data_IF_559428937108
#
_entry.id   IF_559428937108
#
_cell.length_a   1.000
_cell.length_b   1.000
_cell.length_c   1.000
_cell.angle_alpha   90.00
_cell.angle_beta   90.00
_cell.angle_gamma   90.00
#
_symmetry.space_group_name_H-M   'P 1'
#
loop_
_entity.id
_entity.type
_entity.pdbx_description
1 polymer ?
#
# COMPACT_ATOMS: atom_id res chain seq x y z
N UNK A 1 61.42 6.54 -33.60
CA UNK A 1 61.09 5.57 -33.91
C UNK A 1 59.59 5.67 -33.78
N UNK A 2 58.52 5.88 -35.05
CA UNK A 2 58.56 5.02 -36.01
C UNK A 2 58.00 3.26 -35.40
N UNK A 3 56.45 2.91 -35.57
CA UNK A 3 55.50 3.12 -36.68
C UNK A 3 54.52 2.31 -37.50
N UNK A 4 53.59 2.06 -37.20
CA UNK A 4 52.62 1.83 -38.34
C UNK A 4 52.97 0.83 -39.25
N UNK A 5 51.69 -0.01 -39.43
CA UNK A 5 51.10 -0.88 -40.58
C UNK A 5 50.66 -2.19 -39.82
N UNK A 6 49.48 -2.84 -39.96
CA UNK A 6 48.89 -3.13 -40.95
C UNK A 6 48.97 -4.46 -41.58
N UNK A 7 48.59 -5.71 -42.08
CA UNK A 7 48.39 -6.20 -43.32
C UNK A 7 47.13 -7.12 -43.30
N UNK A 8 46.07 -7.25 -44.11
CA UNK A 8 45.32 -8.09 -44.70
C UNK A 8 46.04 -8.56 -45.96
N UNK A 9 45.71 -10.04 -46.57
CA UNK A 9 46.19 -10.37 -47.69
C UNK A 9 46.36 -11.91 -47.56
N UNK A 10 44.99 -13.00 -48.29
CA UNK A 10 44.36 -13.32 -49.31
C UNK A 10 44.87 -14.56 -50.20
N UNK A 11 44.49 -15.53 -50.29
CA UNK A 11 44.38 -15.84 -52.18
C UNK A 11 43.56 -17.03 -52.44
N UNK A 12 42.95 -17.71 -52.73
CA UNK A 12 43.15 -18.69 -54.42
C UNK A 12 42.68 -20.22 -53.46
N UNK A 13 42.44 -20.94 -54.23
CA UNK A 13 41.79 -21.02 -55.32
C UNK A 13 40.34 -21.79 -55.27
N UNK A 14 39.54 -22.14 -56.90
CA UNK A 14 38.95 -23.36 -57.17
C UNK A 14 39.51 -23.98 -58.02
N UNK A 15 39.28 -25.21 -58.89
CA UNK A 15 38.01 -25.39 -59.74
C UNK A 15 37.09 -26.02 -60.13
N UNK A 16 35.80 -26.11 -60.36
CA UNK A 16 34.82 -26.83 -61.60
C UNK A 16 34.37 -28.50 -61.22
N UNK A 17 33.06 -28.48 -61.36
CA UNK A 17 32.11 -29.63 -61.78
C UNK A 17 33.15 -30.71 -63.00
N UNK A 18 31.87 -32.12 -63.66
CA UNK A 18 30.79 -32.59 -63.12
C UNK A 18 30.79 -34.17 -63.32
N UNK A 19 29.48 -34.71 -63.60
CA UNK A 19 28.38 -35.68 -62.96
C UNK A 19 28.27 -37.11 -62.96
N UNK A 20 26.73 -37.47 -62.17
CA UNK A 20 26.03 -38.04 -62.35
C UNK A 20 25.27 -39.57 -61.35
N UNK A 21 23.93 -39.28 -61.31
CA UNK A 21 23.06 -40.42 -60.45
C UNK A 21 23.83 -41.66 -59.23
N UNK A 22 23.05 -42.06 -59.01
CA UNK A 22 22.00 -42.54 -59.06
C UNK A 22 21.00 -42.95 -57.19
N UNK A 23 19.77 -42.86 -57.39
CA UNK A 23 18.23 -43.09 -56.29
C UNK A 23 19.04 -44.00 -54.93
N UNK A 24 18.07 -44.20 -54.16
CA UNK A 24 16.48 -44.36 -53.84
C UNK A 24 16.31 -43.95 -52.18
N UNK A 25 14.64 -43.43 -52.53
CA UNK A 25 13.73 -43.70 -51.25
C UNK A 25 13.96 -43.51 -49.67
N UNK A 26 12.67 -43.09 -48.78
CA UNK A 26 11.48 -43.03 -49.02
C UNK A 26 11.23 -42.11 -47.26
N UNK A 27 10.12 -41.48 -46.77
CA UNK A 27 8.85 -41.38 -47.68
C UNK A 27 8.19 -40.51 -45.92
N UNK A 28 7.63 -39.13 -46.07
CA UNK A 28 6.70 -38.56 -45.37
C UNK A 28 6.04 -36.99 -46.02
N UNK A 29 4.90 -37.13 -46.15
CA UNK A 29 3.98 -35.92 -47.32
C UNK A 29 3.77 -34.49 -46.43
N UNK A 30 4.01 -33.28 -46.74
CA UNK A 30 3.13 -32.02 -45.87
C UNK A 30 1.85 -31.87 -46.60
N UNK A 31 1.12 -30.70 -46.04
CA UNK A 31 -0.02 -30.92 -46.59
C UNK A 31 -1.00 -29.94 -47.59
N UNK A 32 -1.81 -30.15 -48.00
CA UNK A 32 -2.30 -29.31 -49.26
C UNK A 32 -2.73 -28.18 -49.41
N UNK A 33 -2.54 -27.24 -50.46
CA UNK A 33 -3.21 -25.86 -50.21
C UNK A 33 -4.49 -25.64 -50.37
N UNK A 34 -5.14 -24.46 -50.32
CA UNK A 34 -6.71 -24.25 -49.96
C UNK A 34 -7.53 -23.71 -51.30
N UNK A 35 -8.94 -24.62 -51.78
CA UNK A 35 -9.35 -24.84 -53.21
C UNK A 35 -9.66 -23.08 -53.70
N UNK A 36 -9.87 -22.63 -54.62
CA UNK A 36 -10.58 -21.51 -55.23
C UNK A 36 -11.67 -21.54 -55.29
N UNK A 37 -12.52 -20.10 -55.16
CA UNK A 37 -14.21 -19.72 -55.30
C UNK A 37 -15.05 -20.54 -56.36
N UNK A 38 -15.84 -21.44 -56.39
CA UNK A 38 -16.58 -22.17 -57.23
C UNK A 38 -18.01 -21.84 -56.68
N UNK A 39 -18.61 -20.99 -57.76
CA UNK A 39 -20.20 -21.12 -57.79
C UNK A 39 -21.15 -21.46 -56.34
N UNK A 40 -22.05 -21.01 -55.95
CA UNK A 40 -23.06 -21.57 -55.16
C UNK A 40 -24.10 -19.93 -55.81
N UNK A 41 -24.08 -20.39 -56.99
CA UNK A 41 -25.48 -19.08 -57.91
C UNK A 41 -26.67 -19.31 -58.22
N UNK A 42 -27.34 -19.62 -57.59
CA UNK A 42 -28.54 -19.68 -57.84
C UNK A 42 -30.40 -19.32 -57.24
N UNK A 43 -29.62 -19.63 -55.86
CA UNK A 43 -30.74 -19.95 -54.97
C UNK A 43 -30.59 -18.46 -53.88
N UNK A 44 -29.70 -17.53 -54.11
CA UNK A 44 -29.38 -16.32 -53.34
C UNK A 44 -29.58 -14.99 -53.71
N UNK A 45 -30.79 -14.97 -54.36
CA UNK A 45 -31.04 -13.94 -55.55
C UNK A 45 -33.13 -13.33 -54.96
N UNK A 46 -34.06 -13.88 -54.70
CA UNK A 46 -34.65 -13.75 -53.84
C UNK A 46 -34.86 -13.53 -52.49
N UNK A 47 -34.13 -13.54 -51.78
CA UNK A 47 -34.19 -14.03 -50.42
C UNK A 47 -33.56 -12.29 -49.60
N UNK A 48 -32.47 -11.76 -50.71
CA UNK A 48 -31.69 -10.56 -50.52
C UNK A 48 -32.45 -9.29 -50.73
N UNK A 49 -33.88 -9.63 -51.70
CA UNK A 49 -34.25 -8.10 -51.85
C UNK A 49 -35.70 -8.09 -50.56
N UNK A 50 -35.83 -9.37 -50.12
CA UNK A 50 -36.55 -8.88 -48.78
C UNK A 50 -36.23 -8.54 -47.46
N UNK A 51 -34.97 -8.63 -47.56
CA UNK A 51 -33.90 -8.61 -45.99
C UNK A 51 -33.95 -6.96 -46.19
N UNK A 52 -33.65 -6.54 -47.16
CA UNK A 52 -33.47 -5.12 -47.05
C UNK A 52 -33.91 -3.86 -47.01
N UNK A 53 -35.47 -4.30 -47.32
CA UNK A 53 -36.65 -3.49 -47.08
C UNK A 53 -37.09 -3.00 -45.79
N UNK A 54 -37.26 -4.41 -44.85
CA UNK A 54 -37.23 -5.08 -43.55
C UNK A 54 -35.84 -3.46 -42.75
N UNK A 55 -34.87 -3.21 -43.23
CA UNK A 55 -34.00 -2.97 -42.42
C UNK A 55 -34.05 -1.40 -42.66
N UNK A 56 -34.56 -0.99 -43.85
CA UNK A 56 -34.78 0.45 -44.08
C UNK A 56 -35.55 1.38 -43.54
N UNK A 57 -36.86 0.82 -43.24
CA UNK A 57 -37.80 1.04 -42.16
C UNK A 57 -37.46 0.96 -40.60
N UNK A 58 -36.56 -0.31 -40.11
CA UNK A 58 -36.01 0.18 -38.46
C UNK A 58 -35.36 1.52 -38.45
N UNK A 59 -33.90 1.57 -39.88
CA UNK A 59 -32.99 2.92 -39.42
C UNK A 59 -33.58 3.96 -39.54
N UNK A 60 -35.22 4.43 -40.15
CA UNK A 60 -35.60 5.91 -39.97
C UNK A 60 -36.31 5.83 -38.54
N UNK A 61 -36.75 4.69 -38.15
CA UNK A 61 -37.62 4.62 -36.97
C UNK A 61 -36.54 4.93 -35.72
N UNK A 62 -34.87 4.17 -35.84
CA UNK A 62 -34.02 4.57 -35.21
C UNK A 62 -33.38 5.98 -35.30
N UNK A 63 -33.41 6.53 -36.51
CA UNK A 63 -32.49 7.91 -36.46
C UNK A 63 -33.77 8.94 -36.17
N UNK A 64 -35.10 8.68 -35.92
CA UNK A 64 -36.01 9.53 -35.29
C UNK A 64 -35.78 9.74 -33.52
N UNK A 65 -35.48 8.71 -33.08
CA UNK A 65 -35.05 8.51 -31.77
C UNK A 65 -33.74 8.92 -31.26
N UNK A 66 -32.63 9.80 -31.94
CA UNK A 66 -31.35 10.27 -31.79
C UNK A 66 -31.65 11.52 -32.27
N UNK A 67 -32.42 11.98 -31.98
CA UNK A 67 -32.86 13.75 -32.11
C UNK A 67 -32.15 14.51 -31.02
N UNK A 68 -32.32 13.98 -30.12
CA UNK A 68 -32.02 14.80 -28.66
C UNK A 68 -30.30 14.57 -28.81
N UNK A 69 -29.87 15.54 -28.51
CA UNK A 69 -28.46 15.88 -28.07
C UNK A 69 -28.19 14.96 -26.23
N UNK A 70 -27.34 14.08 -26.71
CA UNK A 70 -26.68 13.84 -25.09
C UNK A 70 -27.06 14.68 -24.36
N UNK A 71 -27.60 15.20 -23.41
CA UNK A 71 -27.40 15.88 -22.14
C UNK A 71 -26.35 15.78 -21.55
N UNK A 72 -25.46 15.62 -22.00
CA UNK A 72 -24.30 15.74 -21.23
C UNK A 72 -24.56 16.71 -19.94
N UNK A 73 -25.05 16.74 -18.95
CA UNK A 73 -25.53 16.98 -17.78
C UNK A 73 -23.46 17.25 -17.69
N UNK A 74 -23.29 18.85 -17.59
CA UNK A 74 -22.19 18.62 -16.67
C UNK A 74 -22.21 18.65 -15.23
N UNK A 75 -21.82 17.12 -15.09
CA UNK A 75 -21.83 16.89 -13.34
C UNK A 75 -21.27 17.82 -12.82
N UNK A 76 -22.14 19.04 -11.91
CA UNK A 76 -21.65 20.24 -12.01
C UNK A 76 -20.63 19.87 -10.43
N UNK A 77 -19.40 19.72 -10.65
CA UNK A 77 -18.33 19.00 -9.91
C UNK A 77 -18.68 19.44 -8.77
N UNK A 78 -19.46 18.68 -8.23
CA UNK A 78 -19.52 18.77 -6.34
C UNK A 78 -18.27 19.47 -5.67
N UNK A 79 -18.53 20.48 -4.68
CA UNK A 79 -17.52 21.25 -4.21
C UNK A 79 -16.82 20.31 -3.15
N UNK A 80 -15.20 20.59 -3.67
CA UNK A 80 -14.61 19.56 -2.84
C UNK A 80 -15.05 19.25 -1.20
N UNK A 81 -15.09 17.79 -1.13
CA UNK A 81 -15.72 17.04 0.17
C UNK A 81 -14.99 17.09 1.22
N UNK A 82 -13.51 17.18 0.77
CA UNK A 82 -12.43 17.72 1.84
C UNK A 82 -12.78 16.44 3.51
N UNK A 83 -12.90 15.23 3.48
CA UNK A 83 -13.63 14.61 3.98
C UNK A 83 -12.37 14.47 5.57
N UNK A 84 -10.90 14.62 5.08
CA UNK A 84 -9.95 14.62 6.12
C UNK A 84 -10.17 15.95 7.24
N UNK A 85 -8.98 17.47 6.00
CA UNK A 85 -9.01 18.43 6.18
C UNK A 85 -10.38 19.56 6.75
N UNK A 86 -11.48 19.86 5.98
CA UNK A 86 -12.49 20.33 6.27
C UNK A 86 -12.76 19.98 7.55
N UNK A 87 -13.04 21.67 7.81
CA UNK A 87 -13.57 22.03 8.78
C UNK A 87 -12.83 22.17 10.24
N UNK A 88 -11.19 22.01 9.71
CA UNK A 88 -10.21 21.80 10.76
C UNK A 88 -9.43 23.16 10.76
N UNK A 89 -9.06 23.87 11.67
CA UNK A 89 -7.68 24.64 12.34
C UNK A 89 -6.50 24.21 12.63
N UNK A 90 -5.88 24.79 13.18
CA UNK A 90 -4.83 24.02 13.73
C UNK A 90 -4.92 23.65 15.09
N UNK A 91 -5.86 24.64 15.71
CA UNK A 91 -6.18 24.60 17.01
C UNK A 91 -6.99 24.02 17.37
N UNK A 92 -7.94 23.72 16.21
CA UNK A 92 -9.36 22.69 16.08
C UNK A 92 -8.80 21.19 16.10
N UNK A 93 -7.96 20.80 15.51
CA UNK A 93 -6.94 19.42 15.60
C UNK A 93 -6.05 19.49 16.70
N UNK A 94 -5.22 20.66 16.89
CA UNK A 94 -4.74 20.67 18.34
C UNK A 94 -5.97 20.27 19.63
N UNK A 95 -6.80 20.50 19.74
CA UNK A 95 -7.65 20.25 20.72
C UNK A 95 -8.22 18.71 20.64
N UNK A 96 -8.54 18.24 19.17
CA UNK A 96 -8.93 16.91 19.08
C UNK A 96 -8.03 16.02 19.34
N UNK A 97 -6.82 16.05 19.23
CA UNK A 97 -5.44 15.18 19.39
C UNK A 97 -5.05 14.57 20.65
N UNK A 98 -5.18 13.40 21.10
CA UNK A 98 -4.61 13.17 22.13
C UNK A 98 -3.23 13.80 21.94
N UNK A 99 -2.49 13.79 23.45
CA UNK A 99 -1.65 14.08 23.64
C UNK A 99 0.15 13.17 23.13
N UNK A 100 1.26 13.36 22.67
CA UNK A 100 1.96 12.35 22.58
C UNK A 100 2.60 11.61 23.60
N UNK A 101 2.63 12.06 24.33
CA UNK A 101 2.60 11.00 25.86
C UNK A 101 1.60 10.33 26.34
N UNK A 102 0.43 10.72 26.21
CA UNK A 102 -0.83 9.70 26.50
C UNK A 102 -1.46 8.69 25.56
N UNK A 103 -0.72 9.17 24.09
CA UNK A 103 -1.60 8.56 23.33
C UNK A 103 -0.48 7.00 22.73
N UNK A 104 -1.18 6.07 23.37
CA UNK A 104 -1.02 4.96 23.23
C UNK A 104 -1.76 3.62 22.36
N UNK A 105 -1.43 4.07 21.13
CA UNK A 105 -2.56 3.05 19.97
C UNK A 105 -2.43 1.66 19.95
N UNK A 106 -1.34 1.34 20.45
CA UNK A 106 -1.21 -0.10 20.96
C UNK A 106 -0.73 -0.45 22.34
N UNK A 107 -0.57 -1.78 22.82
CA UNK A 107 -0.74 -1.85 24.17
C UNK A 107 1.38 -2.09 24.03
N UNK A 108 1.69 -1.45 25.24
CA UNK A 108 3.29 -0.90 25.54
C UNK A 108 3.52 -2.49 25.71
N UNK A 109 4.81 -2.73 25.03
CA UNK A 109 5.88 -3.98 25.70
C UNK A 109 5.88 -4.58 26.96
N UNK A 110 5.51 -3.77 27.96
CA UNK A 110 5.30 -3.57 29.70
C UNK A 110 4.06 -4.57 30.01
N UNK A 111 3.05 -3.98 29.32
CA UNK A 111 1.62 -4.70 28.95
C UNK A 111 1.64 -6.66 28.34
N UNK A 112 2.81 -7.15 29.56
CA UNK A 112 2.32 -8.57 28.59
C UNK A 112 0.87 -9.84 28.86
N UNK A 113 0.21 -9.20 29.49
CA UNK A 113 -1.27 -9.31 29.74
C UNK A 113 -1.97 -9.11 27.74
N UNK A 114 -1.56 -8.65 27.38
CA UNK A 114 -1.80 -7.97 25.74
C UNK A 114 -1.52 -9.05 24.81
N UNK A 115 0.08 -8.95 24.83
CA UNK A 115 0.77 -10.14 24.25
C UNK A 115 0.72 -11.42 24.14
N UNK A 116 -0.04 -11.66 25.52
CA UNK A 116 -0.02 -13.13 25.62
C UNK A 116 -1.60 -13.77 25.29
N UNK A 117 -2.50 -12.80 25.16
CA UNK A 117 -3.82 -12.73 25.01
C UNK A 117 -5.10 -13.00 26.08
N UNK A 118 -4.59 -12.44 27.25
CA UNK A 118 -5.32 -12.65 28.82
C UNK A 118 -6.03 -10.69 28.86
N UNK A 119 -6.07 -10.38 27.86
CA UNK A 119 -6.57 -8.85 28.76
C UNK A 119 -7.80 -8.81 27.86
N UNK A 120 -8.75 -8.00 28.10
CA UNK A 120 -9.25 -7.21 27.49
C UNK A 120 -9.39 -6.49 26.45
N UNK A 121 -9.41 -6.44 25.21
CA UNK A 121 -8.71 -5.82 23.62
C UNK A 121 -7.52 -6.27 23.55
N UNK A 122 -7.30 -7.02 24.06
CA UNK A 122 -5.78 -8.36 23.61
C UNK A 122 -5.76 -8.35 22.29
N UNK A 123 -4.53 -7.87 21.49
CA UNK A 123 -4.30 -7.57 20.46
C UNK A 123 -4.15 -9.51 19.67
N UNK A 124 -3.49 -9.99 20.37
CA UNK A 124 -3.38 -11.40 20.70
C UNK A 124 -4.77 -12.31 20.71
N UNK A 125 -5.50 -11.91 19.43
CA UNK A 125 -6.82 -12.76 19.05
C UNK A 125 -5.71 -14.15 18.36
N UNK A 126 -6.53 -14.99 17.77
CA UNK A 126 -5.54 -16.67 17.65
C UNK A 126 -4.45 -15.76 15.98
N UNK A 127 -5.26 -14.86 15.17
CA UNK A 127 -4.52 -14.59 14.15
C UNK A 127 -2.85 -13.55 14.32
N UNK A 128 -3.00 -13.26 15.23
CA UNK A 128 -2.06 -12.60 15.81
C UNK A 128 -0.94 -12.97 16.11
N UNK A 129 -1.48 -14.17 17.38
CA UNK A 129 -0.42 -14.99 17.80
C UNK A 129 -0.09 -15.86 16.88
N UNK A 130 -0.50 -15.95 15.97
CA UNK A 130 0.29 -16.87 14.73
C UNK A 130 1.22 -15.97 14.18
N UNK A 131 0.78 -14.91 13.30
CA UNK A 131 2.19 -13.74 13.05
C UNK A 131 3.13 -13.63 14.14
N UNK A 132 3.25 -13.12 15.31
CA UNK A 132 3.87 -13.20 15.84
C UNK A 132 5.07 -14.25 16.46
N UNK A 133 4.27 -15.44 16.45
CA UNK A 133 5.09 -16.74 16.69
C UNK A 133 5.87 -17.25 14.96
N UNK A 134 5.17 -16.91 14.17
CA UNK A 134 6.07 -16.53 13.08
C UNK A 134 7.28 -15.88 12.53
N UNK A 135 6.65 -14.55 13.08
CA UNK A 135 7.50 -13.53 12.79
C UNK A 135 9.60 -14.05 14.11
N UNK A 136 8.64 -14.27 15.36
CA UNK A 136 9.73 -15.28 16.21
C UNK A 136 11.03 -16.16 15.68
N UNK A 137 10.31 -17.02 14.83
CA UNK A 137 10.70 -18.14 14.26
C UNK A 137 11.64 -17.51 13.46
N UNK A 138 11.37 -16.51 12.32
CA UNK A 138 12.30 -16.10 11.24
C UNK A 138 12.84 -15.08 11.55
N UNK A 139 12.94 -14.30 13.32
CA UNK A 139 13.49 -13.20 13.33
C UNK A 139 14.82 -14.05 14.25
N UNK A 140 14.72 -15.38 15.00
CA UNK A 140 15.83 -16.19 15.38
C UNK A 140 16.54 -17.13 14.31
N UNK A 141 16.33 -17.24 13.18
CA UNK A 141 17.13 -17.30 11.93
C UNK A 141 17.85 -15.99 11.28
N UNK A 142 17.60 -14.84 11.50
CA UNK A 142 18.15 -13.83 10.92
C UNK A 142 18.47 -12.97 11.95
N UNK A 143 18.39 -13.05 13.42
CA UNK A 143 19.47 -12.08 14.50
C UNK A 143 20.85 -11.81 13.75
N UNK A 144 21.51 -13.20 13.64
CA UNK A 144 22.75 -12.88 13.54
C UNK A 144 23.85 -13.16 12.03
N UNK A 145 22.42 -12.73 10.84
CA UNK A 145 22.85 -12.08 9.71
C UNK A 145 23.57 -10.98 9.46
N UNK A 146 24.61 -10.94 8.51
CA UNK A 146 25.29 -9.32 8.82
C UNK A 146 24.54 -8.34 8.30
N UNK A 147 24.49 -7.10 8.70
CA UNK A 147 23.84 -6.07 8.31
C UNK A 147 24.20 -5.71 6.69
N UNK A 148 23.52 -5.76 5.93
CA UNK A 148 24.95 -5.59 4.47
C UNK A 148 24.56 -4.09 4.45
N UNK A 149 25.81 -3.40 4.22
CA UNK A 149 25.71 -1.63 3.44
C UNK A 149 25.13 -2.20 2.36
N UNK A 150 24.69 -1.27 1.15
CA UNK A 150 23.95 -0.50 -0.16
C UNK A 150 25.13 -0.28 -1.18
N UNK A 151 25.91 -0.82 -1.80
CA UNK A 151 26.58 -0.32 -2.79
C UNK A 151 26.34 0.78 -3.68
N UNK A 152 26.91 1.74 -3.66
CA UNK A 152 26.91 2.82 -4.70
C UNK A 152 26.54 2.25 -6.22
N UNK A 153 27.06 1.07 -6.30
CA UNK A 153 27.15 0.81 -8.18
C UNK A 153 26.03 0.17 -8.19
N UNK A 154 25.22 -0.59 -6.89
CA UNK A 154 23.87 -1.17 -7.36
C UNK A 154 23.01 -0.06 -7.38
N UNK A 155 22.79 1.78 -6.94
CA UNK A 155 22.12 2.34 -7.01
C UNK A 155 22.07 3.00 -8.57
N UNK A 156 23.70 3.36 -8.90
CA UNK A 156 23.99 3.47 -10.60
C UNK A 156 23.63 2.16 -11.28
N UNK A 157 23.19 1.49 -10.94
CA UNK A 157 22.43 0.18 -12.08
C UNK A 157 21.26 0.58 -12.89
N UNK A 158 20.24 1.43 -12.49
CA UNK A 158 19.74 2.38 -12.84
C UNK A 158 19.83 2.92 -14.30
N UNK A 159 20.98 3.70 -13.89
CA UNK A 159 21.17 4.93 -15.41
C UNK A 159 21.88 3.49 -16.45
N UNK A 160 22.76 2.27 -15.85
CA UNK A 160 23.38 1.59 -16.79
C UNK A 160 22.88 0.44 -17.26
N UNK A 161 21.49 -0.03 -17.02
CA UNK A 161 20.79 -1.29 -17.61
C UNK A 161 19.23 -1.16 -17.11
N UNK A 162 18.66 0.02 -16.48
CA UNK A 162 17.66 -0.15 -15.73
C UNK A 162 17.39 -1.00 -14.72
N UNK A 163 17.81 -1.64 -14.32
CA UNK A 163 18.33 -2.64 -12.83
C UNK A 163 18.18 -1.88 -12.00
N UNK A 164 17.50 -2.61 -10.70
CA UNK A 164 17.00 -1.78 -9.43
C UNK A 164 17.05 -2.74 -8.31
N UNK A 165 17.01 -4.50 -9.06
CA UNK A 165 16.30 -5.76 -8.20
C UNK A 165 17.74 -5.82 -7.07
N UNK A 166 19.01 -5.13 -7.30
CA UNK A 166 19.71 -5.75 -5.94
C UNK A 166 20.25 -4.68 -5.21
N UNK A 167 19.97 -3.25 -6.01
CA UNK A 167 19.79 -1.92 -4.07
C UNK A 167 18.41 -2.62 -3.21
N UNK A 168 17.38 -3.04 -4.38
CA UNK A 168 15.94 -3.17 -3.74
C UNK A 168 16.08 -4.50 -2.50
N UNK A 169 17.01 -5.38 -3.62
CA UNK A 169 16.65 -6.47 -2.59
C UNK A 169 17.16 -6.52 -1.11
N UNK A 170 18.75 -5.40 -0.94
CA UNK A 170 19.12 -5.42 0.25
C UNK A 170 18.27 -4.43 1.56
N UNK A 171 18.05 -2.94 0.39
CA UNK A 171 17.28 -2.42 1.27
C UNK A 171 15.94 -2.83 1.96
N UNK A 172 14.90 -3.68 1.56
CA UNK A 172 13.65 -4.06 1.45
C UNK A 172 14.33 -5.51 2.66
N UNK A 173 15.15 -6.39 2.34
CA UNK A 173 15.38 -7.02 3.49
C UNK A 173 16.13 -6.57 4.93
N UNK A 174 16.71 -5.46 4.83
CA UNK A 174 16.87 -4.58 6.34
C UNK A 174 15.98 -4.25 6.79
N UNK A 175 14.41 -3.29 6.14
CA UNK A 175 13.65 -2.95 6.63
C UNK A 175 13.01 -4.34 7.78
N UNK A 176 12.49 -5.32 6.14
CA UNK A 176 11.87 -6.48 7.06
C UNK A 176 12.57 -7.24 7.98
N UNK A 177 13.97 -7.01 8.03
CA UNK A 177 14.78 -8.03 9.37
C UNK A 177 14.74 -7.30 10.20
N UNK A 178 14.70 -5.80 10.28
CA UNK A 178 14.01 -4.67 11.45
C UNK A 178 12.72 -5.18 11.90
N UNK A 179 11.96 -5.14 11.13
CA UNK A 179 10.64 -5.59 11.77
C UNK A 179 10.32 -6.95 12.13
N UNK A 180 10.78 -7.59 11.83
CA UNK A 180 10.63 -9.24 12.14
C UNK A 180 11.63 -8.79 13.66
N UNK A 181 12.77 -8.37 14.26
CA UNK A 181 13.18 -8.26 15.12
C UNK A 181 12.45 -7.77 16.10
N UNK A 182 11.55 -6.36 15.90
CA UNK A 182 10.87 -5.75 16.72
C UNK A 182 9.77 -6.76 17.38
N UNK A 183 8.82 -6.73 16.25
CA UNK A 183 7.67 -8.14 16.49
C UNK A 183 7.87 -9.38 17.18
N UNK A 184 9.24 -9.63 17.03
CA UNK A 184 10.05 -10.92 17.96
C UNK A 184 10.39 -10.56 19.07
N UNK A 185 10.78 -9.24 19.65
CA UNK A 185 10.92 -8.80 20.94
C UNK A 185 9.52 -8.60 21.77
N UNK A 186 8.88 -7.93 20.75
CA UNK A 186 7.19 -7.84 21.06
C UNK A 186 6.75 -9.24 21.99
N UNK A 187 6.58 -10.31 21.31
CA UNK A 187 6.60 -11.62 21.63
C UNK A 187 7.19 -11.97 23.07
N UNK A 188 8.50 -12.16 22.93
CA UNK A 188 9.15 -12.68 23.74
C UNK A 188 9.78 -12.11 24.59
N UNK A 189 10.07 -11.17 24.59
CA UNK A 189 10.39 -10.16 25.88
C UNK A 189 11.35 -10.31 26.76
N UNK A 190 12.96 -11.10 25.75
CA UNK A 190 13.73 -11.54 26.45
C UNK A 190 15.23 -10.50 26.02
N UNK A 191 15.08 -9.77 25.57
CA UNK A 191 16.43 -8.85 25.04
C UNK A 191 17.08 -9.53 23.74
N UNK A 192 16.56 -11.35 23.59
CA UNK A 192 17.41 -11.47 22.60
C UNK A 192 17.81 -10.81 21.23
N UNK A 193 17.04 -9.81 20.84
CA UNK A 193 16.68 -9.22 19.33
C UNK A 193 17.49 -7.55 19.45
N UNK A 194 17.35 -6.97 20.89
CA UNK A 194 17.72 -5.51 20.92
C UNK A 194 18.83 -5.49 20.11
N UNK A 195 20.10 -6.13 20.56
CA UNK A 195 21.48 -6.10 19.97
C UNK A 195 21.64 -6.08 18.50
N UNK A 196 20.84 -7.34 17.75
CA UNK A 196 20.93 -7.34 16.51
C UNK A 196 20.02 -6.20 15.57
N UNK A 197 18.53 -5.96 16.61
CA UNK A 197 17.53 -4.51 15.97
C UNK A 197 18.64 -3.16 16.26
N UNK A 198 19.19 -2.69 17.52
CA UNK A 198 20.24 -1.66 17.42
C UNK A 198 21.03 -1.72 16.09
N UNK A 199 21.20 -3.03 15.81
CA UNK A 199 22.53 -3.07 14.70
C UNK A 199 21.42 -2.50 13.73
N UNK A 200 20.63 -3.03 13.42
CA UNK A 200 19.75 -2.48 11.76
C UNK A 200 19.26 -0.99 12.31
N UNK A 201 18.57 -0.48 13.30
CA UNK A 201 18.27 1.04 13.11
C UNK A 201 20.08 1.58 12.73
N UNK A 202 21.39 1.36 13.60
CA UNK A 202 22.43 1.97 12.66
C UNK A 202 22.43 2.03 11.54
N UNK A 203 22.22 0.57 10.83
CA UNK A 203 22.75 0.06 9.47
C UNK A 203 21.73 0.96 8.56
N UNK A 204 20.55 1.14 8.67
CA UNK A 204 19.73 1.88 8.15
C UNK A 204 19.85 3.39 8.14
N UNK A 205 20.07 3.95 10.17
CA UNK A 205 19.59 5.42 9.65
C UNK A 205 21.27 5.83 8.41
N UNK A 206 22.56 4.58 8.96
CA UNK A 206 23.54 5.30 7.71
C UNK A 206 23.67 4.95 6.56
N UNK A 207 22.45 4.81 5.60
CA UNK A 207 22.03 4.92 4.51
C UNK A 207 22.12 5.85 3.66
N UNK A 208 22.81 6.73 2.39
CA UNK A 208 22.73 7.89 1.84
C UNK A 208 21.03 8.28 1.72
N UNK A 209 20.02 7.28 1.28
CA UNK A 209 19.30 7.11 0.97
C UNK A 209 18.09 6.29 1.20
N UNK A 210 16.96 6.28 1.57
CA UNK A 210 15.69 5.45 2.21
C UNK A 210 14.83 4.73 0.95
N UNK A 211 14.82 6.09 0.08
CA UNK A 211 14.07 4.93 -1.32
C UNK A 211 14.33 4.51 -1.94
N UNK A 212 13.94 3.97 -3.64
CA UNK A 212 13.97 3.74 -4.54
C UNK A 212 15.17 4.28 -5.47
N UNK A 213 16.41 3.93 -6.46
CA UNK A 213 17.29 5.07 -6.66
C UNK A 213 16.21 5.15 -8.37
N UNK A 214 15.28 4.27 -8.62
CA UNK A 214 14.62 4.85 -9.68
C UNK A 214 13.24 6.16 -9.52
N UNK A 215 13.75 6.36 -8.09
CA UNK A 215 12.92 7.60 -7.66
C UNK A 215 13.33 8.86 -7.42
N UNK A 216 15.19 9.03 -8.10
CA UNK A 216 15.98 10.37 -7.63
C UNK A 216 15.94 10.97 -8.78
N UNK A 217 15.16 11.86 -8.61
CA UNK A 217 15.53 12.42 -10.48
C UNK A 217 16.25 14.35 -10.05
N UNK A 218 16.75 14.93 -11.35
CA UNK A 218 17.63 15.58 -11.27
C UNK A 218 15.65 17.05 -11.54
N UNK A 219 16.84 18.02 -11.57
CA UNK A 219 15.31 19.39 -12.06
C UNK A 219 14.85 19.41 -13.37
N UNK A 220 15.91 18.24 -14.32
CA UNK A 220 15.92 17.78 -15.85
C UNK A 220 14.47 16.71 -16.35
N UNK A 221 14.35 16.36 -14.93
CA UNK A 221 13.66 15.19 -15.27
C UNK A 221 14.35 14.03 -15.08
N UNK A 222 15.89 14.19 -15.06
CA UNK A 222 16.76 12.42 -15.75
C UNK A 222 16.75 12.01 -14.22
N UNK A 223 17.11 10.96 -14.44
CA UNK A 223 17.42 9.99 -13.50
C UNK A 223 18.93 10.39 -13.09
N UNK A 224 19.14 10.46 -11.54
CA UNK A 224 20.36 10.91 -10.97
C UNK A 224 21.02 9.72 -10.51
N UNK A 225 20.62 8.39 -9.95
CA UNK A 225 21.17 7.38 -9.87
C UNK A 225 21.74 6.85 -8.66
N UNK A 226 22.37 8.27 -7.81
CA UNK A 226 22.82 8.50 -6.71
C UNK A 226 22.60 9.51 -6.33
N UNK A 227 22.02 9.26 -4.53
CA UNK A 227 21.10 10.55 -3.66
C UNK A 227 21.91 11.87 -3.73
N UNK A 228 21.65 12.96 -3.29
CA UNK A 228 22.28 13.92 -3.00
C UNK A 228 21.61 13.74 -1.48
N UNK A 229 22.69 14.19 -0.53
CA UNK A 229 22.19 14.04 0.89
C UNK A 229 22.03 15.59 1.31
N UNK A 230 22.23 15.86 0.47
CA UNK A 230 22.14 17.95 1.02
C UNK A 230 20.36 17.70 0.62
N UNK A 231 19.92 17.32 -1.07
CA UNK A 231 18.87 17.49 -1.14
C UNK A 231 17.58 16.67 -1.21
N UNK A 232 17.57 16.38 0.20
CA UNK A 232 16.45 15.07 0.44
C UNK A 232 15.19 14.97 -0.06
N UNK A 233 14.76 13.88 -0.61
CA UNK A 233 13.52 13.79 -1.08
C UNK A 233 12.68 12.75 -0.37
N UNK A 234 11.52 12.96 -0.55
CA UNK A 234 10.49 11.82 0.31
C UNK A 234 9.64 10.71 -0.70
N UNK A 235 10.41 9.48 -0.64
CA UNK A 235 9.46 8.73 -1.52
C UNK A 235 8.88 7.76 -1.23
N UNK A 236 7.93 6.59 -1.16
CA UNK A 236 6.92 5.28 -0.77
C UNK A 236 7.97 5.00 0.56
N UNK A 237 8.97 4.42 -0.24
CA UNK A 237 9.60 3.61 1.32
C UNK A 237 10.76 4.55 1.85
N UNK A 238 11.04 5.45 1.66
CA UNK A 238 11.34 6.71 2.66
C UNK A 238 10.64 6.86 3.75
N UNK A 239 9.16 6.86 3.34
CA UNK A 239 8.23 7.13 4.24
C UNK A 239 7.84 6.00 5.13
N UNK A 240 7.69 4.60 4.12
CA UNK A 240 7.65 3.75 5.05
C UNK A 240 9.17 3.64 5.97
N UNK A 241 10.12 3.42 6.14
CA UNK A 241 11.04 3.54 6.69
C UNK A 241 11.05 4.27 7.95
N UNK A 242 10.95 5.69 8.04
CA UNK A 242 10.28 7.01 8.63
C UNK A 242 9.63 5.78 9.85
N UNK A 243 7.91 5.27 9.30
CA UNK A 243 6.96 4.84 10.33
C UNK A 243 7.58 3.69 10.84
N UNK A 244 8.76 2.86 10.00
CA UNK A 244 9.17 1.30 10.79
C UNK A 244 10.15 1.89 11.86
N UNK A 245 10.80 2.68 11.52
CA UNK A 245 11.94 3.38 12.55
C UNK A 245 11.03 4.06 13.71
N UNK A 246 9.45 4.94 13.44
CA UNK A 246 8.97 5.17 14.70
C UNK A 246 7.99 4.20 15.26
N UNK A 247 7.74 3.08 14.92
CA UNK A 247 7.21 2.11 15.29
C UNK A 247 8.28 0.80 16.33
N UNK A 248 9.62 1.30 16.44
CA UNK A 248 11.02 0.66 16.45
C UNK A 248 10.96 1.58 18.16
N UNK A 249 10.97 3.37 17.86
CA UNK A 249 11.10 3.78 18.74
C UNK A 249 9.79 4.16 19.82
N UNK A 250 8.51 3.81 19.80
CA UNK A 250 7.26 3.45 20.42
C UNK A 250 7.60 2.30 20.94
N UNK A 251 7.49 0.94 20.47
CA UNK A 251 7.49 0.04 21.29
C UNK A 251 8.57 -0.67 22.31
N UNK A 252 9.84 -0.23 21.52
CA UNK A 252 10.92 -0.64 22.20
C UNK A 252 11.73 0.31 22.65
N UNK A 253 11.81 1.74 22.62
CA UNK A 253 12.00 2.62 23.56
C UNK A 253 12.33 2.85 24.85
N UNK A 254 11.75 2.30 25.59
CA UNK A 254 12.40 1.94 26.82
C UNK A 254 13.59 1.37 27.25
N UNK A 255 13.33 0.17 26.16
CA UNK A 255 14.51 -0.70 26.34
C UNK A 255 16.00 -0.39 25.71
N UNK A 256 15.73 0.51 24.46
CA UNK A 256 16.96 1.52 23.83
C UNK A 256 17.45 2.48 24.59
N UNK A 257 16.66 3.26 25.72
CA UNK A 257 17.28 4.03 26.63
C UNK A 257 17.98 3.19 27.70
N UNK A 258 17.61 2.50 28.47
CA UNK A 258 18.19 1.31 29.17
C UNK A 258 19.65 1.36 28.26
N UNK A 259 19.95 1.11 27.43
CA UNK A 259 21.11 0.86 26.51
C UNK A 259 21.73 1.95 26.22
N UNK A 260 21.05 3.03 25.18
CA UNK A 260 21.75 4.29 25.40
C UNK A 260 20.97 4.94 24.52
N UNK A 261 20.49 6.23 24.95
CA UNK A 261 19.72 7.47 24.57
C UNK A 261 19.62 7.87 23.14
N UNK A 262 21.27 7.65 23.16
CA UNK A 262 21.73 8.22 21.33
C UNK A 262 20.90 7.31 20.66
N UNK A 263 20.17 6.27 20.56
CA UNK A 263 19.66 5.30 19.67
C UNK A 263 18.41 5.69 19.26
N UNK A 264 17.61 6.28 20.79
CA UNK A 264 16.56 7.05 19.89
C UNK A 264 16.43 8.18 19.61
N UNK A 265 17.39 8.99 20.38
CA UNK A 265 17.94 10.30 19.32
C UNK A 265 18.47 10.47 18.08
N UNK A 266 18.87 9.36 18.06
CA UNK A 266 19.44 9.23 16.16
C UNK A 266 18.21 8.74 15.53
N UNK A 267 17.30 8.12 15.74
CA UNK A 267 15.74 7.86 15.26
C UNK A 267 15.02 9.01 14.87
N UNK A 268 14.72 9.74 15.60
CA UNK A 268 13.70 10.87 15.86
C UNK A 268 14.84 12.23 15.08
N UNK A 269 16.25 12.31 14.88
CA UNK A 269 17.14 12.98 14.34
C UNK A 269 17.30 12.85 13.05
N UNK A 270 17.44 11.56 12.46
CA UNK A 270 17.06 11.20 10.78
C UNK A 270 15.56 11.02 10.33
N UNK A 271 14.51 10.20 10.84
CA UNK A 271 13.25 10.78 10.58
C UNK A 271 12.81 12.40 10.51
N UNK A 272 13.26 13.36 11.36
CA UNK A 272 12.99 14.89 11.37
C UNK A 272 13.83 14.95 9.86
N UNK A 273 15.20 14.83 9.55
CA UNK A 273 15.89 15.19 8.55
C UNK A 273 15.49 14.76 7.60
N UNK A 274 15.50 13.50 7.10
CA UNK A 274 14.37 13.08 6.17
C UNK A 274 12.97 13.44 5.60
N UNK A 275 12.01 12.84 6.81
CA UNK A 275 10.75 12.90 6.15
C UNK A 275 10.22 14.20 6.80
N UNK A 276 10.16 14.60 7.86
CA UNK A 276 9.32 15.36 8.39
C UNK A 276 9.92 16.97 7.80
N UNK A 277 11.01 17.44 8.33
CA UNK A 277 11.82 18.65 7.51
C UNK A 277 11.41 18.99 6.35
N UNK A 278 11.57 17.86 5.46
CA UNK A 278 11.88 18.20 3.91
C UNK A 278 10.40 18.12 3.69
N UNK A 279 8.94 17.22 4.38
CA UNK A 279 7.49 17.99 3.80
C UNK A 279 7.33 19.07 4.57
N UNK A 280 7.87 19.62 5.48
CA UNK A 280 6.92 20.66 6.17
C UNK A 280 7.98 22.03 5.68
N UNK A 281 8.66 21.72 4.45
CA UNK A 281 9.36 23.04 3.88
C UNK A 281 9.02 23.27 2.70
N UNK A 282 7.15 23.30 2.52
CA UNK A 282 6.53 23.48 1.16
C UNK A 282 6.72 22.86 -0.40
N UNK A 283 7.67 21.55 -0.45
CA UNK A 283 8.56 21.10 -1.74
C UNK A 283 7.79 21.18 -2.54
N UNK A 284 8.64 21.65 -3.62
CA UNK A 284 7.86 22.61 -5.02
C UNK A 284 7.16 20.84 -5.86
N UNK A 285 5.35 20.88 -6.37
CA UNK A 285 5.34 19.90 -6.59
C UNK A 285 5.29 19.82 -8.43
N UNK A 286 5.95 20.81 -8.85
CA UNK A 286 6.62 21.04 -10.54
C UNK A 286 7.39 19.92 -10.71
N UNK A 287 8.32 19.78 -9.71
CA UNK A 287 9.68 19.10 -9.21
C UNK A 287 8.75 17.48 -9.43
N UNK A 288 9.70 16.77 -10.15
CA UNK A 288 9.18 15.01 -10.51
C UNK A 288 9.37 14.84 -9.10
N UNK A 289 10.21 14.89 -8.04
CA UNK A 289 10.57 13.95 -6.76
C UNK A 289 8.94 14.16 -6.00
N UNK A 290 8.26 15.30 -6.62
CA UNK A 290 7.15 15.70 -5.74
C UNK A 290 6.12 15.84 -6.17
N UNK A 291 6.05 14.94 -7.09
CA UNK A 291 4.31 15.28 -8.40
C UNK A 291 3.45 14.64 -7.68
N UNK A 292 3.33 13.79 -6.52
CA UNK A 292 2.25 13.02 -5.99
C UNK A 292 1.69 14.19 -4.68
N UNK A 293 1.60 15.54 -4.34
CA UNK A 293 1.75 16.83 -3.84
C UNK A 293 0.80 17.45 -4.93
N UNK A 294 0.47 16.96 -6.33
CA UNK A 294 -0.07 17.94 -7.13
C UNK A 294 -1.49 17.64 -6.55
N UNK A 295 -2.27 18.58 -7.28
CA UNK A 295 -3.91 18.83 -6.91
C UNK A 295 -4.96 18.65 -8.61
N UNK A 296 -6.06 18.38 -8.77
CA UNK A 296 -6.46 18.55 -9.89
C UNK A 296 -6.70 19.93 -10.89
N UNK A 297 -6.66 21.18 -9.74
CA UNK A 297 -6.25 22.42 -9.98
C UNK A 297 -5.01 22.75 -11.04
N UNK A 298 -4.05 21.90 -10.77
CA UNK A 298 -2.42 21.63 -11.55
C UNK A 298 -2.86 21.16 -12.88
N UNK A 299 -3.73 20.46 -13.09
CA UNK A 299 -3.87 19.48 -13.95
C UNK A 299 -3.79 17.68 -14.43
N UNK A 300 -3.32 17.35 -12.98
CA UNK A 300 -3.20 16.28 -12.76
C UNK A 300 -4.14 15.22 -11.56
N UNK A 301 -3.96 14.25 -11.72
CA UNK A 301 -4.78 14.00 -10.11
C UNK A 301 -3.49 13.29 -9.57
N UNK A 302 -3.57 13.05 -8.35
CA UNK A 302 -2.44 12.13 -7.45
C UNK A 302 -3.09 10.69 -7.66
N UNK A 303 -1.76 9.85 -7.35
CA UNK A 303 -1.61 8.22 -7.92
C UNK A 303 -1.85 8.07 -6.67
N UNK A 304 -1.48 6.15 -5.92
CA UNK A 304 -1.03 5.60 -4.85
C UNK A 304 0.20 6.42 -4.18
N UNK A 305 0.68 6.69 -4.82
CA UNK A 305 1.84 8.11 -3.68
C UNK A 305 1.40 8.78 -2.91
N UNK A 306 0.48 9.42 -3.04
CA UNK A 306 -0.12 10.21 -2.30
C UNK A 306 -0.66 9.80 -0.83
N UNK A 307 -1.84 8.64 -0.85
CA UNK A 307 -2.12 8.08 0.83
C UNK A 307 -1.15 7.26 0.96
N UNK A 308 -0.43 6.04 -0.18
CA UNK A 308 0.69 5.49 0.73
C UNK A 308 2.06 6.34 1.43
N UNK A 309 2.04 7.54 1.31
CA UNK A 309 3.54 8.33 1.42
C UNK A 309 2.70 8.90 3.20
N UNK A 310 1.23 9.74 2.58
CA UNK A 310 0.65 10.96 3.42
C UNK A 310 0.46 9.33 4.71
N UNK A 311 0.24 7.76 4.83
CA UNK A 311 -0.44 7.53 5.80
C UNK A 311 1.03 7.03 6.65
N UNK A 312 1.94 6.29 6.30
CA UNK A 312 3.36 6.60 7.00
C UNK A 312 4.04 7.62 7.23
N UNK A 313 3.68 8.99 6.57
CA UNK A 313 4.00 10.16 6.98
C UNK A 313 3.66 11.00 8.66
N UNK A 314 1.54 10.49 8.19
CA UNK A 314 0.77 10.34 9.64
C UNK A 314 1.57 9.67 10.68
N UNK A 315 1.82 8.66 9.78
CA UNK A 315 2.41 7.55 11.23
C UNK A 315 3.71 8.39 11.93
N UNK A 316 4.25 8.85 11.47
CA UNK A 316 5.68 9.31 11.76
C UNK A 316 5.54 10.35 12.49
N UNK A 317 4.59 11.62 11.93
CA UNK A 317 4.44 12.52 12.44
C UNK A 317 3.93 12.49 14.07
N UNK A 318 2.76 11.79 14.29
CA UNK A 318 1.91 11.57 15.50
C UNK A 318 2.91 10.42 16.56
N UNK A 319 3.66 9.99 16.07
CA UNK A 319 4.29 9.41 16.93
C UNK A 319 5.60 10.15 17.60
N UNK A 320 6.34 10.53 16.73
CA UNK A 320 7.60 11.26 16.96
C UNK A 320 7.70 12.99 17.43
N UNK A 321 6.34 13.54 16.68
CA UNK A 321 6.60 15.08 16.78
C UNK A 321 5.83 15.26 18.61
N UNK A 322 6.73 16.14 19.29
CA UNK A 322 6.70 16.45 20.81
C UNK A 322 5.74 17.86 21.16
N UNK A 323 5.70 18.70 20.25
CA UNK A 323 5.08 20.00 20.08
C UNK A 323 3.81 19.44 19.79
N UNK A 324 2.92 20.44 20.88
CA UNK A 324 1.04 19.91 20.39
C UNK A 324 0.53 20.84 19.09
N UNK A 325 1.38 21.93 18.70
CA UNK A 325 0.68 22.62 18.17
C UNK A 325 1.72 22.24 16.60
N UNK A 326 2.86 22.37 16.68
CA UNK A 326 3.73 21.52 15.31
C UNK A 326 3.05 20.40 14.85
N UNK A 327 3.05 19.29 15.87
CA UNK A 327 2.24 17.89 15.19
C UNK A 327 0.78 18.18 14.77
N UNK A 328 -0.04 19.14 15.55
CA UNK A 328 -1.34 19.75 14.70
C UNK A 328 -1.06 20.32 13.14
N UNK A 329 0.07 20.71 13.32
CA UNK A 329 -0.11 22.06 12.10
C UNK A 329 0.54 20.92 10.54
N UNK A 330 1.19 20.85 11.22
CA UNK A 330 2.02 19.03 10.61
C UNK A 330 0.97 18.10 10.06
N UNK A 331 -0.16 17.59 11.05
CA UNK A 331 -0.85 16.91 10.80
C UNK A 331 -2.21 17.21 9.34
N UNK A 332 -2.67 18.57 9.95
CA UNK A 332 -3.19 19.46 8.90
C UNK A 332 -2.80 19.92 7.55
N UNK A 333 -1.38 19.65 7.40
CA UNK A 333 -0.86 19.51 6.22
C UNK A 333 -1.08 18.42 5.32
N UNK A 334 -1.28 17.29 5.88
CA UNK A 334 -0.78 15.60 5.30
C UNK A 334 -2.43 16.01 5.30
N UNK A 335 -3.66 16.32 5.93
CA UNK A 335 -4.42 15.79 5.67
C UNK A 335 -5.21 16.91 4.46
N UNK A 336 -4.87 17.62 4.31
CA UNK A 336 -5.22 18.70 2.84
C UNK A 336 -4.36 17.91 1.74
N UNK A 337 -3.16 16.95 2.05
CA UNK A 337 -3.09 16.32 1.02
C UNK A 337 -3.26 15.34 0.75
N UNK A 338 -3.61 14.69 1.65
CA UNK A 338 -4.63 13.44 1.03
C UNK A 338 -6.14 14.05 0.59
N UNK A 339 -6.42 14.98 1.09
CA UNK A 339 -8.20 15.42 0.60
C UNK A 339 -7.58 15.59 -0.98
N UNK A 340 -6.48 16.26 -1.53
CA UNK A 340 -5.93 15.98 -3.20
C UNK A 340 -6.39 14.89 -3.65
N UNK A 341 -5.76 13.48 -3.36
CA UNK A 341 -5.81 12.36 -3.73
C UNK A 341 -7.74 12.31 -3.51
N UNK A 342 -8.52 12.28 -2.46
CA UNK A 342 -9.72 11.60 -2.36
C UNK A 342 -10.78 12.32 -3.24
N UNK A 343 -10.47 13.78 -3.10
CA UNK A 343 -11.43 14.49 -3.50
C UNK A 343 -12.19 13.87 -5.37
N UNK A 344 -11.22 13.97 -6.23
CA UNK A 344 -11.94 13.33 -7.37
C UNK A 344 -11.70 11.53 -7.32
N UNK A 345 -11.60 11.23 -6.47
CA UNK A 345 -12.32 9.81 -6.89
C UNK A 345 -14.10 9.46 -6.84
N UNK A 346 -14.21 8.74 -7.88
CA UNK A 346 -15.91 8.35 -8.17
C UNK A 346 -16.40 8.21 -6.55
N UNK A 347 -17.91 8.42 -6.91
CA UNK A 347 -18.93 7.90 -5.85
C UNK A 347 -18.68 6.59 -4.90
N UNK A 348 -18.48 5.66 -6.32
CA UNK A 348 -18.57 4.62 -6.13
C UNK A 348 -17.15 3.95 -5.04
N UNK A 349 -16.20 4.73 -5.32
CA UNK A 349 -14.82 5.10 -4.15
C UNK A 349 -13.81 3.64 -5.85
N UNK A 350 -14.12 3.52 -6.38
CA UNK A 350 -13.39 2.58 -7.78
C UNK A 350 -12.06 3.04 -7.77
N UNK A 351 -10.78 2.03 -7.83
CA UNK A 351 -9.41 2.35 -8.11
C UNK A 351 -9.43 2.14 -9.24
N UNK A 352 -10.22 2.84 -10.34
CA UNK A 352 -10.05 2.56 -11.38
C UNK A 352 -8.81 3.00 -12.22
N UNK A 353 -7.96 3.48 -12.28
CA UNK A 353 -6.97 4.65 -12.70
C UNK A 353 -5.52 3.50 -12.46
N UNK A 354 -5.39 2.79 -11.49
CA UNK A 354 -4.34 2.22 -11.05
C UNK A 354 -4.96 0.11 -10.79
N UNK A 355 -5.94 0.35 -10.94
CA UNK A 355 -6.61 -1.45 -10.79
C UNK A 355 -6.32 -1.66 -9.62
N UNK A 356 -7.33 -3.19 -9.22
CA UNK A 356 -6.85 -4.06 -8.09
C UNK A 356 -5.89 -4.10 -6.92
N UNK A 357 -4.59 -4.46 -8.36
CA UNK A 357 -3.37 -4.53 -7.75
C UNK A 357 -2.86 -3.60 -6.94
N UNK A 358 -3.10 -2.11 -6.98
CA UNK A 358 -2.37 -1.03 -5.99
C UNK A 358 -3.39 -0.92 -4.56
N UNK A 359 -4.67 -1.60 -4.77
CA UNK A 359 -6.09 -1.18 -3.54
C UNK A 359 -5.45 -0.94 -2.31
N UNK A 360 -3.87 -1.67 -2.18
CA UNK A 360 -3.64 -1.68 -0.83
C UNK A 360 -2.59 -1.12 -0.73
N UNK A 361 -2.37 0.06 -1.35
CA UNK A 361 -1.17 0.97 -1.33
C UNK A 361 -1.80 2.72 -1.45
N UNK A 362 -3.27 2.25 -2.18
CA UNK A 362 -4.23 3.24 -2.94
C UNK A 362 -5.12 3.45 -1.93
N UNK A 363 -6.42 3.10 -1.80
CA UNK A 363 -7.52 2.95 -1.09
C UNK A 363 -7.24 2.70 0.69
N UNK A 364 -6.39 1.69 0.73
CA UNK A 364 -6.08 1.49 2.06
C UNK A 364 -5.19 1.95 2.80
N UNK A 365 -4.39 2.77 2.59
CA UNK A 365 -3.75 3.79 2.90
C UNK A 365 -4.33 4.70 3.19
N UNK A 366 -5.58 5.11 2.28
CA UNK A 366 -6.58 6.36 3.19
C UNK A 366 -7.51 5.65 4.18
N UNK A 367 -7.46 4.89 4.17
CA UNK A 367 -7.95 3.90 5.19
C UNK A 367 -7.03 3.83 6.96
N UNK A 368 -6.00 3.37 6.54
CA UNK A 368 -4.78 3.59 7.55
C UNK A 368 -4.75 5.05 8.22
N UNK A 369 -5.02 5.73 7.53
CA UNK A 369 -5.33 7.34 7.92
C UNK A 369 -6.14 7.71 8.98
N UNK A 370 -7.45 7.26 8.14
CA UNK A 370 -8.39 7.22 9.09
C UNK A 370 -8.57 6.80 10.01
N UNK A 371 -7.91 5.54 10.23
CA UNK A 371 -8.11 4.40 11.56
C UNK A 371 -7.25 5.05 12.49
N UNK A 372 -5.95 5.71 12.07
CA UNK A 372 -4.91 6.17 12.99
C UNK A 372 -5.25 7.68 13.45
N UNK A 373 -5.76 8.17 12.92
CA UNK A 373 -6.57 9.51 13.25
C UNK A 373 -7.99 9.12 14.47
N UNK A 374 -8.59 8.60 14.38
CA UNK A 374 -9.76 8.31 14.81
C UNK A 374 -9.08 7.67 16.37
N UNK A 375 -8.13 6.67 16.59
CA UNK A 375 -7.43 5.91 17.75
C UNK A 375 -6.32 7.52 18.61
N UNK A 376 -6.21 8.58 17.15
CA UNK A 376 -5.48 9.33 17.98
C UNK A 376 -6.31 10.77 18.43
N UNK A 377 -7.59 10.63 18.31
CA UNK A 377 -8.78 11.98 18.55
C UNK A 377 -9.95 11.15 19.22
N UNK A 378 -9.84 9.46 19.59
CA UNK A 378 -10.93 9.51 20.31
C UNK A 378 -12.22 9.48 18.99
N UNK A 379 -12.20 8.53 18.11
CA UNK A 379 -12.96 8.17 16.63
C UNK A 379 -13.64 10.06 16.00
N UNK A 380 -12.90 11.22 16.43
CA UNK A 380 -13.09 12.45 15.58
C UNK A 380 -13.16 12.17 14.08
N UNK A 381 -12.79 11.24 13.40
CA UNK A 381 -12.76 10.62 12.45
C UNK A 381 -13.56 9.43 11.78
N UNK A 382 -14.44 9.39 12.52
CA UNK A 382 -15.34 8.19 12.12
C UNK A 382 -15.86 8.01 10.67
N UNK A 383 -16.56 9.57 10.58
CA UNK A 383 -17.53 9.74 9.56
C UNK A 383 -16.91 9.49 8.36
N UNK A 384 -15.44 9.39 8.30
CA UNK A 384 -14.63 8.91 7.13
C UNK A 384 -15.15 7.58 6.47
N UNK A 385 -15.72 6.72 7.32
CA UNK A 385 -15.89 5.35 7.23
C UNK A 385 -17.14 5.41 7.03
N UNK A 386 -18.19 6.45 7.38
CA UNK A 386 -20.10 6.40 6.98
C UNK A 386 -20.10 6.99 5.88
N UNK A 387 -18.91 7.35 5.24
CA UNK A 387 -19.56 7.88 4.10
C UNK A 387 -19.67 7.23 2.45
N UNK A 388 -20.43 7.42 2.32
CA UNK A 388 -20.64 6.39 0.85
C UNK A 388 -19.58 6.31 -0.76
N UNK A 389 -18.84 6.88 -0.33
CA UNK A 389 -17.84 7.01 -1.07
C UNK A 389 -16.95 5.76 -1.25
N UNK A 390 -16.87 5.38 0.58
CA UNK A 390 -15.69 4.54 0.35
C UNK A 390 -16.82 2.77 1.20
N UNK A 391 -18.04 3.21 0.64
CA UNK A 391 -18.56 1.50 1.09
C UNK A 391 -18.67 0.40 -0.46
N UNK A 392 -18.16 1.31 -1.36
CA UNK A 392 -17.96 0.22 -2.28
C UNK A 392 -16.32 0.23 -3.01
N UNK A 393 -15.44 0.66 -1.76
CA UNK A 393 -14.29 0.37 -1.99
C UNK A 393 -13.95 -1.08 -1.16
N UNK A 394 -14.58 -1.62 -0.45
CA UNK A 394 -14.93 -2.90 0.37
C UNK A 394 -15.05 -4.00 -1.04
N UNK A 395 -13.93 -4.55 -0.50
CA UNK A 395 -14.59 -5.96 -1.29
C UNK A 395 -15.71 -6.91 -0.62
N UNK A 396 -17.17 -6.81 -1.15
CA UNK A 396 -18.31 -7.20 -0.23
C UNK A 396 -17.74 -9.17 -0.07
N UNK A 397 -17.12 -9.02 -0.80
CA UNK A 397 -16.59 -11.11 -0.89
C UNK A 397 -15.87 -10.68 0.60
N UNK A 398 -15.29 -10.29 1.21
CA UNK A 398 -14.45 -10.13 2.66
C UNK A 398 -15.63 -10.21 4.02
N UNK A 399 -16.38 -9.15 3.86
CA UNK A 399 -16.88 -9.51 5.09
C UNK A 399 -18.06 -10.21 4.48
N UNK A 400 -17.74 -11.51 4.91
CA UNK A 400 -19.15 -12.95 5.22
C UNK A 400 -20.71 -12.14 5.94
N UNK A 401 -21.74 -12.47 5.64
CA UNK A 401 -22.62 -11.44 6.66
C UNK A 401 -22.61 -11.52 7.88
N UNK A 402 -22.62 -10.41 8.53
CA UNK A 402 -23.19 -10.12 9.65
C UNK A 402 -22.97 -9.18 10.41
N UNK A 403 -23.10 -7.64 9.71
CA UNK A 403 -23.63 -6.68 10.00
C UNK A 403 -25.08 -5.77 9.66
N UNK A 404 -26.21 -6.68 9.78
CA UNK A 404 -27.64 -6.46 9.42
C UNK A 404 -28.26 -6.39 10.72
N UNK A 405 -27.89 -7.34 11.51
CA UNK A 405 -29.03 -7.85 12.25
C UNK A 405 -28.61 -7.15 13.79
N UNK A 406 -27.56 -6.94 14.46
CA UNK A 406 -27.04 -6.27 15.49
C UNK A 406 -27.44 -4.78 15.79
N UNK A 407 -28.16 -4.11 15.11
CA UNK A 407 -28.73 -3.13 14.90
C UNK A 407 -30.24 -2.68 15.70
N UNK A 408 -30.85 -3.28 16.40
CA UNK A 408 -32.19 -3.29 16.06
C UNK A 408 -32.99 -4.20 17.00
N UNK A 409 -32.24 -4.26 18.46
CA UNK A 409 -32.28 -4.85 19.40
C UNK A 409 -32.62 -4.37 20.90
N UNK A 410 -31.92 -2.68 21.12
CA UNK A 410 -31.86 -2.18 22.11
C UNK A 410 -32.97 -0.94 22.48
N UNK A 411 -34.21 -1.39 22.16
CA UNK A 411 -35.27 0.16 22.49
C UNK A 411 -36.21 -0.69 22.70
N UNK A 412 -37.29 -0.81 23.74
CA UNK A 412 -38.82 -1.06 23.85
C UNK A 412 -39.09 -2.41 24.53
N UNK A 413 -38.50 -2.64 26.41
CA UNK A 413 -39.21 -3.34 27.18
C UNK A 413 -40.69 -2.64 27.67
N UNK A 414 -41.36 -3.41 27.17
CA UNK A 414 -43.01 -3.16 28.37
C UNK A 414 -43.00 -3.55 29.41
N UNK A 415 -43.13 -3.56 30.39
CA UNK A 415 -43.75 -3.76 31.87
C UNK A 415 -45.03 -4.73 31.98
N UNK A 416 -45.00 -6.19 32.12
CA UNK A 416 -46.83 -6.57 33.06
C UNK A 416 -46.33 -7.99 32.51
N UNK A 417 -46.89 -9.23 33.45
CA UNK A 417 -47.25 -9.08 34.99
C UNK A 417 -47.56 -10.15 35.74
N UNK A 418 -47.49 -10.53 36.67
CA UNK A 418 -47.47 -12.44 37.56
C UNK A 418 -48.51 -13.02 37.09
N UNK A 419 -48.41 -14.15 37.44
CA UNK A 419 -48.71 -15.26 37.84
C UNK A 419 -48.67 -16.58 37.19
N UNK A 420 -48.78 -18.02 37.58
CA UNK A 420 -48.97 -18.36 38.57
C UNK A 420 -48.79 -20.46 38.51
N UNK A 421 -47.94 -21.09 39.10
CA UNK A 421 -48.20 -22.62 39.33
C UNK A 421 -48.32 -23.70 38.27
N UNK A 422 -48.03 -24.77 38.59
CA UNK A 422 -47.70 -25.83 37.93
C UNK A 422 -48.73 -26.54 37.60
N UNK A 423 -48.16 -28.49 37.33
CA UNK A 423 -47.92 -29.47 37.91
C UNK A 423 -46.97 -30.15 37.62
N UNK A 424 -46.27 -31.37 38.79
CA UNK A 424 -46.40 -32.91 39.11
C UNK A 424 -45.63 -33.41 37.70
N UNK A 425 -44.71 -34.53 38.61
CA UNK A 425 -43.90 -34.94 39.50
C UNK A 425 -43.24 -36.23 39.37
N UNK A 426 -42.27 -36.44 40.44
CA UNK A 426 -41.26 -38.10 40.17
C UNK A 426 -40.00 -37.85 40.23
N UNK A 427 -38.96 -37.73 41.33
CA UNK A 427 -39.47 -38.56 42.66
C UNK A 427 -38.18 -39.34 42.91
N UNK A 428 -37.43 -39.56 44.02
CA UNK A 428 -36.32 -40.34 44.05
C UNK A 428 -34.89 -39.91 43.86
N UNK A 429 -33.81 -39.99 44.34
CA UNK A 429 -33.48 -40.07 45.53
C UNK A 429 -32.19 -41.21 45.92
N UNK A 430 -32.04 -40.76 47.13
CA UNK A 430 -30.49 -40.98 47.72
C UNK A 430 -29.12 -40.49 47.48
N UNK A 431 -28.13 -39.59 47.57
CA UNK A 431 -27.45 -39.32 49.06
C UNK A 431 -25.89 -40.12 48.76
N UNK A 432 -25.20 -39.37 48.85
CA UNK A 432 -23.92 -39.71 49.85
C UNK A 432 -22.82 -40.19 49.25
N UNK A 433 -21.37 -39.21 48.64
CA UNK A 433 -19.89 -40.34 48.28
C UNK A 433 -18.99 -39.22 47.99
N UNK A 434 -18.27 -38.61 48.96
CA UNK A 434 -17.16 -37.91 48.58
C UNK A 434 -16.10 -38.80 49.17
N UNK A 435 -14.69 -38.93 49.07
CA UNK A 435 -14.12 -37.85 48.14
C UNK A 435 -12.96 -38.81 47.66
N UNK A 436 -12.19 -39.01 46.37
CA UNK A 436 -11.08 -39.03 45.80
C UNK A 436 -10.50 -37.83 45.35
#
# INVERSE_FOLDING_TARGET
MAGVRVNNHSCRTSPRHPPLSTSQSCNVPPPPPPPPPAAYCQTMKFLTAFRLRLKIAAIVSMLAAFALPPSFATEQASAPLNLFSGGHSVESLQALLISRADWKPFPPLADRAAWEGGGEGGNANGANRVMLDAALREAGEKAARPWLPVPATHALAILRTGDRSAYQAIANEKRRRLMLLMLAELRENKGRFIDPLINGVWSICEESFWGTPAHLWDSSRRLTGLPDTATPTVDLNTAETAASLAWVDYFLGPRLDEISPLIRKRIRDEIRRRVLAPLDNNPDPSHQAWFWLQNVADGTRPNNWNPWIVSNWLTAILLMETDAMERARMCLKALRILDNYVNPYPADGGCDDEGPVYWNVSTASVHDCAALLNLATRDAFKHVFENEKKSATWPASFTGRRSAETSLSISRMPRRACRLTPPSHGASGATSGTPA
#
